data_IF_410340611339
#
_entry.id   IF_410340611339
#
_cell.length_a   1.000
_cell.length_b   1.000
_cell.length_c   1.000
_cell.angle_alpha   90.00
_cell.angle_beta   90.00
_cell.angle_gamma   90.00
#
_symmetry.space_group_name_H-M   'P 1'
#
loop_
_entity.id
_entity.type
_entity.pdbx_description
1 polymer ?
#
# COMPACT_ATOMS: atom_id res chain seq x y z
N UNK A 1 -5.82 -10.24 -22.52
CA UNK A 1 -5.51 -8.28 -21.69
C UNK A 1 -6.51 -7.47 -22.33
N UNK A 2 -7.83 -7.26 -22.08
CA UNK A 2 -8.56 -6.04 -22.49
C UNK A 2 -8.01 -4.77 -22.44
N UNK A 3 -8.05 -3.81 -22.66
CA UNK A 3 -7.37 -2.15 -22.52
C UNK A 3 -7.31 -1.53 -21.32
N UNK A 4 -8.75 -1.80 -20.30
CA UNK A 4 -8.97 -1.86 -19.46
C UNK A 4 -8.11 -3.01 -18.35
N UNK A 5 -7.31 -3.69 -18.57
CA UNK A 5 -6.47 -4.37 -17.35
C UNK A 5 -5.60 -4.23 -17.78
N UNK A 6 -5.04 -3.80 -19.19
CA UNK A 6 -3.49 -3.43 -19.36
C UNK A 6 -3.21 -1.79 -18.65
N UNK A 7 -4.26 -0.97 -18.14
CA UNK A 7 -4.71 0.20 -17.75
C UNK A 7 -4.46 0.00 -16.23
N UNK A 8 -5.19 -0.60 -15.72
CA UNK A 8 -4.78 -1.55 -14.25
C UNK A 8 -3.65 -1.87 -13.75
N UNK A 9 -3.26 -2.93 -14.66
CA UNK A 9 -1.54 -3.43 -14.30
C UNK A 9 -0.80 -2.27 -14.10
N UNK A 10 -0.60 -1.27 -15.52
CA UNK A 10 0.05 0.07 -15.70
C UNK A 10 -0.44 1.12 -14.43
N UNK A 11 -1.31 1.00 -14.14
CA UNK A 11 -1.95 1.72 -12.51
C UNK A 11 -0.96 0.97 -11.26
N UNK A 12 -1.05 -0.23 -11.06
CA UNK A 12 -0.47 -0.74 -9.67
C UNK A 12 0.88 -0.66 -9.98
N UNK A 13 1.56 -0.38 -10.94
CA UNK A 13 2.95 -0.60 -10.94
C UNK A 13 3.47 0.81 -10.85
N UNK A 14 2.25 2.02 -11.19
CA UNK A 14 2.99 3.44 -10.93
C UNK A 14 2.52 3.55 -9.24
N UNK A 15 1.08 3.05 -8.91
CA UNK A 15 0.48 3.11 -7.64
C UNK A 15 1.97 2.52 -6.43
N UNK A 16 2.51 1.42 -6.69
CA UNK A 16 3.50 1.01 -6.23
C UNK A 16 5.15 1.62 -5.73
N UNK A 17 4.90 2.43 -7.35
CA UNK A 17 6.65 3.31 -7.49
C UNK A 17 6.15 4.56 -6.57
N UNK A 18 4.91 4.90 -6.63
CA UNK A 18 4.86 5.84 -5.64
C UNK A 18 4.52 5.69 -4.12
N UNK A 19 4.53 3.98 -3.63
CA UNK A 19 4.06 4.26 -2.78
C UNK A 19 5.73 3.82 -2.19
N UNK A 20 6.15 3.33 -3.26
CA UNK A 20 8.19 2.81 -2.56
C UNK A 20 8.57 4.57 -2.05
N UNK A 21 8.37 5.09 -3.59
CA UNK A 21 8.93 6.79 -3.65
C UNK A 21 8.70 7.62 -1.98
N UNK A 22 7.60 7.14 -1.45
CA UNK A 22 6.57 7.69 -0.14
C UNK A 22 7.40 7.02 0.84
N UNK A 23 7.70 5.90 0.92
CA UNK A 23 8.52 5.16 1.76
C UNK A 23 9.72 5.76 2.24
N UNK A 24 10.30 5.68 1.10
CA UNK A 24 12.06 6.42 1.27
C UNK A 24 11.52 8.06 1.22
N UNK A 25 11.33 9.06 0.43
CA UNK A 25 10.89 10.24 0.74
C UNK A 25 10.52 11.06 2.12
N UNK A 26 9.46 10.06 2.85
CA UNK A 26 8.61 10.17 3.95
C UNK A 26 8.00 11.30 3.98
N UNK A 27 7.30 12.12 2.70
CA UNK A 27 6.53 13.11 2.46
C UNK A 27 5.73 12.80 1.51
N UNK A 28 4.63 12.13 2.00
CA UNK A 28 3.14 12.00 1.25
C UNK A 28 1.98 13.02 1.73
N UNK A 29 0.84 13.05 0.91
CA UNK A 29 -0.02 13.68 1.76
C UNK A 29 -0.94 12.67 3.08
N UNK A 30 -0.53 11.26 2.83
CA UNK A 30 -1.35 10.24 3.60
C UNK A 30 -0.19 10.45 4.98
N UNK A 31 0.43 11.24 4.82
CA UNK A 31 1.89 11.32 6.09
C UNK A 31 1.01 12.64 7.00
N UNK A 32 0.42 13.67 6.34
CA UNK A 32 0.05 14.83 6.62
C UNK A 32 -1.25 14.43 7.46
N UNK A 33 -1.48 13.81 7.70
CA UNK A 33 -2.78 13.14 8.64
C UNK A 33 -2.83 14.25 9.81
N UNK A 34 -4.18 14.74 9.43
CA UNK A 34 -4.63 15.75 11.43
C UNK A 34 -4.86 15.09 12.34
N UNK A 35 -3.71 14.02 12.61
CA UNK A 35 -3.40 12.86 13.79
C UNK A 35 -2.65 14.28 15.37
N UNK A 36 -2.71 13.45 16.55
CA UNK A 36 -2.32 13.85 17.57
C UNK A 36 -0.80 13.93 17.18
N UNK A 37 0.35 14.34 18.10
CA UNK A 37 1.82 15.04 18.13
C UNK A 37 2.33 13.86 18.37
N UNK A 38 1.97 13.08 19.71
CA UNK A 38 2.37 11.61 20.01
C UNK A 38 1.85 10.42 19.30
N UNK A 39 0.94 10.48 18.44
CA UNK A 39 0.22 9.02 16.69
C UNK A 39 1.13 9.69 15.62
N UNK A 40 1.11 10.60 15.35
CA UNK A 40 2.11 11.55 13.90
C UNK A 40 2.68 10.54 13.71
N UNK A 41 4.10 10.27 14.07
CA UNK A 41 5.49 9.99 14.02
C UNK A 41 5.58 8.33 14.01
N UNK A 42 4.68 7.96 15.06
CA UNK A 42 4.44 6.86 15.00
C UNK A 42 3.54 6.08 13.57
N UNK A 43 2.72 6.51 13.16
CA UNK A 43 1.58 6.39 12.00
C UNK A 43 2.28 6.52 11.00
N UNK A 44 3.23 7.53 10.71
CA UNK A 44 4.18 8.27 9.76
C UNK A 44 4.89 6.66 9.60
N UNK A 45 5.61 6.24 10.59
CA UNK A 45 6.96 4.95 10.43
C UNK A 45 5.94 3.75 10.01
N UNK A 46 4.75 3.28 10.65
CA UNK A 46 3.86 2.28 10.45
C UNK A 46 3.24 2.20 8.72
N UNK A 47 3.28 3.56 8.52
CA UNK A 47 2.78 3.64 7.25
C UNK A 47 4.05 3.65 5.95
N UNK A 48 5.19 3.73 6.90
CA UNK A 48 6.67 3.80 5.78
C UNK A 48 7.52 2.36 5.67
N UNK A 49 6.75 2.01 6.92
CA UNK A 49 7.43 0.20 6.72
C UNK A 49 6.16 -0.71 5.81
N UNK A 50 4.98 0.18 4.99
CA UNK A 50 3.92 -0.90 4.65
C UNK A 50 4.40 -0.51 3.59
N UNK A 51 4.10 0.75 3.13
CA UNK A 51 4.49 1.38 1.56
C UNK A 51 5.94 0.78 1.18
N UNK A 52 7.29 0.93 2.00
CA UNK A 52 8.19 -0.12 1.88
C UNK A 52 8.01 -1.82 1.03
N UNK A 53 7.24 -2.40 1.41
CA UNK A 53 7.07 -3.60 1.50
C UNK A 53 5.85 -4.06 0.20
N UNK A 54 4.80 -3.11 0.12
CA UNK A 54 4.15 -3.23 -0.79
C UNK A 54 3.87 -2.45 -1.64
N UNK A 55 4.66 -1.38 -1.65
CA UNK A 55 5.48 -0.80 -2.79
C UNK A 55 5.87 -2.05 -3.96
N UNK A 56 7.25 -2.57 -3.91
CA UNK A 56 7.91 -3.63 -4.78
C UNK A 56 6.67 -4.25 -5.29
N UNK A 57 6.30 -5.07 -3.58
CA UNK A 57 4.85 -5.81 -4.33
C UNK A 57 4.04 -5.61 -5.39
N UNK A 58 3.65 -4.52 -5.62
CA UNK A 58 2.44 -4.26 -6.08
C UNK A 58 3.06 -3.91 -7.51
N UNK A 59 4.15 -3.18 -7.33
CA UNK A 59 5.54 -3.18 -8.86
C UNK A 59 5.60 -4.52 -9.77
N UNK A 60 5.70 -5.32 -8.50
CA UNK A 60 6.07 -7.20 -9.29
C UNK A 60 5.09 -7.68 -9.64
N UNK A 61 3.87 -7.39 -9.13
CA UNK A 61 2.71 -8.18 -9.63
C UNK A 61 2.32 -7.44 -10.54
N UNK A 62 2.36 -5.87 -11.02
CA UNK A 62 2.06 -5.51 -11.69
C UNK A 62 2.38 -5.61 -13.31
N UNK A 63 4.26 -5.91 -13.06
CA UNK A 63 4.90 -6.53 -14.10
C UNK A 63 4.37 -7.37 -14.51
N UNK A 64 4.16 -8.82 -13.37
CA UNK A 64 3.94 -9.85 -13.93
C UNK A 64 2.80 -10.25 -14.63
N UNK A 65 1.72 -9.33 -14.15
CA UNK A 65 0.66 -9.09 -15.17
C UNK A 65 0.57 -8.59 -16.70
N UNK A 66 1.75 -8.16 -17.02
CA UNK A 66 1.58 -7.64 -18.05
C UNK A 66 2.24 -8.59 -19.18
N UNK A 67 2.83 -9.40 -18.42
CA UNK A 67 3.00 -11.35 -18.88
C UNK A 67 2.16 -11.94 -20.13
N UNK A 68 2.16 -11.86 -21.08
CA UNK A 68 1.07 -13.27 -21.52
C UNK A 68 1.28 -14.13 -20.96
N UNK A 69 0.03 -14.61 -20.77
CA UNK A 69 -0.32 -16.67 -20.59
C UNK A 69 -0.02 -16.53 -19.11
N UNK A 70 0.13 -15.50 -18.06
CA UNK A 70 0.21 -15.01 -16.60
C UNK A 70 -1.07 -14.62 -15.82
N UNK A 71 -2.34 -15.24 -16.88
CA UNK A 71 -3.46 -14.52 -15.60
C UNK A 71 -3.68 -15.08 -14.50
N UNK A 72 -2.93 -16.22 -13.89
CA UNK A 72 -3.18 -16.35 -12.47
C UNK A 72 -2.47 -15.76 -11.51
N UNK A 73 -1.65 -14.50 -12.04
CA UNK A 73 -0.90 -13.93 -11.18
C UNK A 73 -1.79 -12.74 -10.84
N UNK A 74 -2.94 -12.30 -12.00
CA UNK A 74 -4.14 -11.40 -11.08
C UNK A 74 -4.62 -11.99 -10.17
N UNK A 75 -5.56 -13.07 -9.82
CA UNK A 75 -5.67 -13.35 -9.26
C UNK A 75 -4.81 -14.11 -7.53
N UNK A 76 -3.79 -14.29 -7.96
CA UNK A 76 -3.12 -14.20 -6.81
C UNK A 76 -2.36 -12.51 -6.33
N UNK A 77 -2.19 -11.52 -7.05
CA UNK A 77 -2.01 -10.22 -6.94
C UNK A 77 -3.27 -9.81 -6.08
N UNK A 78 -4.29 -10.00 -6.30
CA UNK A 78 -5.82 -9.74 -5.56
C UNK A 78 -5.72 -10.49 -4.36
N UNK A 79 -5.83 -11.15 -4.16
CA UNK A 79 -5.43 -12.10 -3.16
C UNK A 79 -4.23 -11.84 -1.68
N UNK A 80 -3.13 -11.39 -2.32
CA UNK A 80 -2.34 -10.97 -1.98
C UNK A 80 -2.50 -9.26 -0.95
N UNK A 81 -2.92 -8.47 -1.87
CA UNK A 81 -3.13 -6.83 -1.74
C UNK A 81 -3.79 -6.44 -1.04
N UNK A 82 -5.57 -7.46 -1.24
CA UNK A 82 -7.10 -7.12 -0.18
C UNK A 82 -6.20 -7.76 0.81
N UNK A 83 -5.84 -8.71 1.49
CA UNK A 83 -5.21 -9.30 2.95
C UNK A 83 -4.68 -8.21 3.86
N UNK A 84 -3.43 -8.03 2.59
CA UNK A 84 -2.76 -7.05 3.25
C UNK A 84 -2.91 -5.31 3.51
N UNK A 85 -4.09 -5.14 2.87
CA UNK A 85 -4.55 -3.72 2.95
C UNK A 85 -5.39 -3.82 4.68
N UNK A 86 -6.30 -5.02 4.45
CA UNK A 86 -6.95 -5.40 6.08
C UNK A 86 -6.16 -5.35 6.91
N UNK A 87 -5.04 -6.19 7.29
CA UNK A 87 -3.93 -6.51 7.85
C UNK A 87 -3.31 -4.83 8.28
N UNK A 88 -2.62 -4.54 7.57
CA UNK A 88 -2.67 -2.69 8.05
C UNK A 88 -3.75 -1.58 8.88
N UNK A 89 -4.97 -2.15 8.14
CA UNK A 89 -6.16 -1.41 8.99
C UNK A 89 -6.17 -2.06 10.45
N UNK A 90 -6.16 -3.52 10.91
CA UNK A 90 -6.25 -4.04 11.69
C UNK A 90 -5.41 -3.43 12.82
N UNK A 91 -3.45 -3.10 11.98
CA UNK A 91 -2.85 -3.06 12.98
C UNK A 91 -2.46 -1.71 13.68
N UNK A 92 -3.35 -1.14 12.39
CA UNK A 92 -3.39 0.66 12.83
C UNK A 92 -4.05 0.70 13.72
N UNK A 93 -5.57 -0.04 13.82
CA UNK A 93 -6.70 0.46 15.01
C UNK A 93 -6.72 -0.34 16.36
N UNK A 94 -5.57 -1.16 16.31
CA UNK A 94 -5.39 -1.98 17.29
C UNK A 94 -3.91 -0.93 17.92
N UNK A 95 -3.04 -0.32 17.55
CA UNK A 95 -1.77 0.13 17.95
C UNK A 95 -2.32 1.55 18.46
N UNK A 96 -3.54 2.04 17.40
CA UNK A 96 -3.76 3.24 17.48
C UNK A 96 -5.29 3.99 18.17
N UNK A 97 -5.47 2.77 18.33
CA UNK A 97 -7.18 2.46 19.64
C UNK A 97 -7.14 3.21 20.53
N UNK A 98 -5.57 3.51 21.69
CA UNK A 98 -5.36 4.21 22.64
C UNK A 98 -5.75 5.59 22.56
N UNK A 99 -4.87 6.23 21.27
CA UNK A 99 -5.10 7.59 21.11
C UNK A 99 -6.57 7.99 20.72
N UNK A 100 -7.24 6.93 19.99
CA UNK A 100 -8.63 7.71 19.72
C UNK A 100 -9.46 7.66 20.40
N UNK A 101 -9.19 6.84 21.86
CA UNK A 101 -10.21 6.91 22.81
C UNK A 101 -10.06 7.70 23.68
N UNK A 102 -9.25 8.74 23.61
CA UNK A 102 -8.84 10.34 24.15
C UNK A 102 -9.59 11.56 24.13
N UNK A 103 -10.59 11.52 22.91
CA UNK A 103 -11.84 12.50 22.30
C UNK A 103 -12.57 12.19 22.83
#
# INVERSE_FOLDING_TARGET
>A
MDGFDQLMSVFFVIAGGLGLYYAIAGKAPGFNMDYPKEMKADAEKMLRKFCFFLGPLAIAMGVLEMIPGLEWTYWVGLCIMLPSIVVYIVLFRRKFRQYLKKR
#
